data_IF_413625775261
#
_entry.id   IF_413625775261
#
_cell.length_a   1.000
_cell.length_b   1.000
_cell.length_c   1.000
_cell.angle_alpha   90.00
_cell.angle_beta   90.00
_cell.angle_gamma   90.00
#
_symmetry.space_group_name_H-M   'P 1'
#
loop_
_entity.id
_entity.type
_entity.pdbx_description
1 polymer ?
#
# COMPACT_ATOMS: atom_id res chain seq x y z
N UNK A 1 17.56 11.55 -18.29
CA UNK A 1 15.88 10.81 -17.90
C UNK A 1 15.59 10.34 -16.61
N UNK A 2 15.41 11.06 -15.35
CA UNK A 2 15.84 10.80 -14.29
C UNK A 2 14.92 9.78 -14.18
N UNK A 3 15.74 8.06 -13.59
CA UNK A 3 14.52 6.87 -13.72
C UNK A 3 13.91 7.20 -11.77
N UNK A 4 12.65 7.00 -11.66
CA UNK A 4 11.86 7.19 -10.35
C UNK A 4 11.90 5.96 -10.08
N UNK A 5 12.39 5.34 -8.84
CA UNK A 5 11.55 3.91 -8.11
C UNK A 5 10.48 4.20 -8.41
N UNK A 6 10.49 2.72 -8.34
CA UNK A 6 8.53 2.29 -8.27
C UNK A 6 8.48 1.37 -7.69
N UNK A 7 7.16 1.45 -6.46
CA UNK A 7 6.89 0.23 -5.80
C UNK A 7 5.66 -0.21 -6.29
N UNK A 8 5.28 -1.54 -6.22
CA UNK A 8 4.29 -2.26 -6.38
C UNK A 8 3.24 -2.25 -4.90
N UNK A 9 2.84 -0.98 -4.65
CA UNK A 9 2.19 -0.69 -3.87
C UNK A 9 1.03 -0.12 -3.84
N UNK A 10 -0.04 0.03 -3.01
CA UNK A 10 -1.00 0.84 -3.01
C UNK A 10 -0.25 2.29 -1.90
N UNK A 11 -1.32 3.13 -1.57
CA UNK A 11 -0.89 3.98 -0.70
C UNK A 11 -2.11 5.03 -0.22
N UNK A 12 -2.23 5.15 1.06
CA UNK A 12 -3.05 6.29 1.83
C UNK A 12 -2.37 7.27 2.53
N UNK A 13 -3.05 8.28 2.47
CA UNK A 13 -2.81 9.35 3.77
C UNK A 13 -3.05 9.43 5.16
N UNK A 14 -2.15 9.14 5.77
CA UNK A 14 -2.62 9.37 7.42
C UNK A 14 -1.49 10.30 8.12
N UNK A 15 -2.33 11.22 8.78
CA UNK A 15 -1.34 12.44 9.59
C UNK A 15 -0.76 13.17 8.67
N UNK A 16 -0.80 13.02 7.63
CA UNK A 16 -0.65 14.25 6.64
C UNK A 16 0.79 13.43 5.81
N UNK A 17 1.00 12.16 6.20
CA UNK A 17 2.43 11.60 5.63
C UNK A 17 1.59 10.21 4.75
N UNK A 18 2.09 9.40 3.84
CA UNK A 18 2.24 8.12 3.37
C UNK A 18 2.62 7.27 4.07
N UNK A 19 1.82 6.36 3.84
CA UNK A 19 1.41 4.64 4.54
C UNK A 19 1.56 4.17 2.93
N UNK A 20 2.90 3.26 2.64
CA UNK A 20 2.47 2.69 1.28
C UNK A 20 2.04 1.04 1.90
N UNK A 21 1.15 0.25 1.38
CA UNK A 21 0.82 -0.82 1.65
C UNK A 21 1.61 -1.86 0.04
N UNK A 22 2.68 -2.54 0.63
CA UNK A 22 3.60 -3.16 -0.11
C UNK A 22 3.22 -4.39 -0.54
N UNK A 23 3.43 -5.23 -1.42
CA UNK A 23 3.63 -6.69 -1.83
C UNK A 23 2.69 -7.27 -3.18
N UNK A 24 3.42 -8.73 -3.18
CA UNK A 24 2.76 -9.35 -4.54
C UNK A 24 1.64 -9.13 -4.62
N UNK A 25 1.03 -9.22 -5.77
CA UNK A 25 -0.17 -9.81 -6.25
C UNK A 25 -1.42 -10.84 -5.65
N UNK A 26 -2.25 -10.30 -5.46
CA UNK A 26 -3.16 -10.89 -4.28
C UNK A 26 -2.79 -10.96 -2.52
N UNK A 27 -2.05 -10.30 -2.57
CA UNK A 27 -1.19 -9.77 -1.14
C UNK A 27 -2.47 -9.70 -0.07
N UNK A 28 -3.37 -8.53 -0.85
CA UNK A 28 -4.20 -7.70 -0.26
C UNK A 28 -4.17 -6.15 -0.25
N UNK A 29 -3.25 -5.79 -1.11
CA UNK A 29 -2.74 -4.26 -1.08
C UNK A 29 -3.84 -3.66 -1.09
N UNK A 30 -5.01 -3.74 -2.69
CA UNK A 30 -6.15 -2.92 -2.83
C UNK A 30 -6.66 -3.05 -1.79
N UNK A 31 -7.13 -4.33 -1.35
CA UNK A 31 -8.33 -4.54 0.03
C UNK A 31 -7.90 -3.67 1.17
N UNK A 32 -6.25 -3.44 2.08
CA UNK A 32 -6.23 -2.65 3.01
C UNK A 32 -6.33 -1.27 2.40
N UNK A 33 -5.62 -1.30 1.47
CA UNK A 33 -6.06 0.73 0.72
C UNK A 33 -7.52 0.77 0.58
N UNK A 34 -8.42 0.28 0.40
CA UNK A 34 -10.12 0.18 0.37
C UNK A 34 -10.71 0.33 1.95
N UNK A 35 -9.50 -0.43 2.92
CA UNK A 35 -10.01 -0.12 4.39
C UNK A 35 -9.83 1.02 4.82
N UNK A 36 -8.19 1.46 4.39
CA UNK A 36 -8.02 2.52 4.88
C UNK A 36 -8.91 3.77 3.95
N UNK A 37 -8.94 3.69 3.01
CA UNK A 37 -10.35 4.68 2.41
C UNK A 37 -11.58 4.95 2.96
N UNK A 38 -12.22 3.94 3.02
CA UNK A 38 -13.36 3.93 4.31
C UNK A 38 -13.08 4.10 5.84
N UNK A 39 -12.43 4.00 6.46
CA UNK A 39 -11.45 4.31 7.50
C UNK A 39 -11.24 6.27 7.36
N UNK A 40 -11.44 6.73 6.41
CA UNK A 40 -11.60 8.06 6.22
C UNK A 40 -9.81 8.59 5.62
N UNK A 41 -9.12 7.65 5.56
CA UNK A 41 -7.55 8.08 5.11
C UNK A 41 -7.61 7.94 3.62
N UNK A 42 -6.98 9.52 2.83
CA UNK A 42 -7.32 9.37 1.30
C UNK A 42 -6.04 8.32 0.61
N UNK A 43 -7.09 8.03 -0.62
CA UNK A 43 -5.66 7.28 -1.33
C UNK A 43 -4.81 8.27 -2.16
N UNK A 44 -3.58 8.03 -1.79
CA UNK A 44 -1.96 8.62 -2.67
C UNK A 44 -2.36 7.80 -4.28
N UNK A 45 -2.30 6.37 -3.85
CA UNK A 45 -2.16 5.75 -4.51
C UNK A 45 -2.64 4.05 -4.89
N UNK A 46 -3.05 3.28 -5.97
CA UNK A 46 -3.21 2.35 -6.12
C UNK A 46 -2.45 1.55 -7.07
N UNK A 47 -1.40 0.28 -6.82
CA UNK A 47 -1.35 -0.20 -7.76
C UNK A 47 0.64 -0.09 -7.99
N UNK A 48 0.17 1.39 -8.64
CA UNK A 48 1.55 1.89 -8.71
C UNK A 48 2.30 3.10 -8.05
N UNK A 49 3.25 3.30 -6.84
CA UNK A 49 3.58 3.94 -6.28
C UNK A 49 5.05 4.66 -6.34
N UNK A 50 5.11 5.96 -7.50
CA UNK A 50 6.18 6.20 -7.62
C UNK A 50 6.95 6.81 -6.05
N UNK A 51 8.29 6.84 -6.50
CA UNK A 51 8.85 7.18 -4.58
C UNK A 51 10.19 7.94 -5.17
N UNK A 52 10.40 8.85 -4.90
CA UNK A 52 11.89 9.74 -4.92
C UNK A 52 12.84 9.37 -3.57
N UNK A 53 13.95 8.73 -3.60
CA UNK A 53 14.40 8.07 -2.74
C UNK A 53 15.08 9.26 -2.21
N UNK A 54 15.20 10.22 -1.82
CA UNK A 54 16.00 11.56 -0.88
C UNK A 54 16.35 11.19 0.07
N UNK A 55 16.82 11.99 0.77
CA UNK A 55 16.81 11.90 2.36
C UNK A 55 15.75 11.89 3.22
N UNK A 56 14.72 12.41 2.48
CA UNK A 56 13.73 12.05 2.90
C UNK A 56 12.75 11.68 2.13
N UNK A 57 12.58 10.38 1.59
CA UNK A 57 12.04 9.48 0.89
C UNK A 57 10.27 10.08 0.73
N UNK A 58 10.22 10.45 -0.56
CA UNK A 58 8.97 10.79 -0.78
C UNK A 58 7.92 10.13 -2.24
N UNK A 59 6.45 10.23 -1.86
CA UNK A 59 5.82 9.74 -2.91
C UNK A 59 5.00 10.77 -3.03
N UNK A 60 4.45 10.54 -4.91
CA UNK A 60 3.74 11.28 -5.99
C UNK A 60 2.28 10.86 -5.51
N UNK A 61 1.23 11.65 -5.50
CA UNK A 61 -0.22 11.20 -5.93
C UNK A 61 -0.40 10.83 -7.20
N UNK A 62 -1.19 9.63 -7.41
CA UNK A 62 -1.30 8.96 -9.24
C UNK A 62 -2.50 8.54 -9.11
N UNK A 63 -3.45 8.37 -8.38
CA UNK A 63 -4.84 7.44 -8.20
C UNK A 63 -5.55 8.41 -7.71
N UNK A 64 -7.06 8.46 -8.34
CA UNK A 64 -8.41 8.96 -7.66
C UNK A 64 -8.97 7.99 -7.46
N UNK A 65 -8.74 6.48 -7.84
CA UNK A 65 -10.01 5.20 -7.82
C UNK A 65 -9.05 3.90 -7.57
N UNK A 66 -9.75 3.45 -7.06
CA UNK A 66 -9.53 2.19 -6.27
C UNK A 66 -9.88 0.70 -7.06
N UNK A 67 -8.66 -0.06 -7.05
CA UNK A 67 -9.26 -1.28 -8.00
C UNK A 67 -9.16 -2.99 -7.57
N UNK A 68 -10.57 -2.97 -7.23
CA UNK A 68 -10.66 -4.18 -6.12
C UNK A 68 -11.14 -5.20 -7.06
N UNK A 69 -10.85 -6.49 -5.88
CA UNK A 69 -11.60 -7.84 -7.19
C UNK A 69 -13.14 -8.36 -6.49
N UNK A 70 -13.78 -8.61 -6.78
CA UNK A 70 -15.75 -8.70 -6.66
C UNK A 70 -15.54 -8.97 -5.24
N UNK A 71 -14.78 -10.02 -4.53
CA UNK A 71 -15.02 -10.09 -3.72
C UNK A 71 -14.41 -9.35 -2.24
N UNK A 72 -13.68 -8.26 -2.64
CA UNK A 72 -13.34 -6.84 -2.12
C UNK A 72 -14.53 -5.79 -2.11
N UNK A 73 -15.00 -5.81 -2.80
CA UNK A 73 -16.29 -4.36 -3.42
C UNK A 73 -17.46 -4.52 -2.59
N UNK A 74 -17.79 -5.85 -1.69
CA UNK A 74 -18.48 -5.59 -0.48
C UNK A 74 -17.92 -4.53 0.66
N UNK A 75 -17.02 -3.81 0.32
CA UNK A 75 -16.60 -2.40 1.79
C UNK A 75 -18.49 -1.69 1.76
N UNK A 76 -18.95 -1.79 2.35
CA UNK A 76 -20.18 -1.54 2.27
C UNK A 76 -20.51 -0.02 3.14
N UNK A 77 -21.59 0.71 2.30
CA UNK A 77 -22.43 2.28 2.96
C UNK A 77 -21.35 3.24 3.85
N UNK A 78 -20.05 2.98 3.92
CA UNK A 78 -19.21 3.73 4.98
C UNK A 78 -19.09 5.16 3.96
N UNK A 79 -20.02 5.76 3.57
CA UNK A 79 -19.95 7.40 3.22
C UNK A 79 -18.66 7.96 2.03
N UNK A 80 -17.33 6.98 2.06
CA UNK A 80 -16.33 7.61 1.21
C UNK A 80 -16.23 6.97 0.24
N UNK A 81 -17.28 6.20 -0.36
CA UNK A 81 -17.25 5.47 -1.67
C UNK A 81 -18.16 6.13 -2.39
N UNK A 82 -17.84 6.98 -3.45
CA UNK A 82 -18.64 8.11 -4.93
C UNK A 82 -19.10 7.19 -6.00
N UNK A 83 -18.79 6.24 -6.26
CA UNK A 83 -19.05 5.67 -7.64
C UNK A 83 -18.58 4.22 -7.81
N UNK A 84 -19.27 3.12 -8.11
CA UNK A 84 -18.62 1.38 -8.49
C UNK A 84 -18.45 1.57 -10.10
N UNK A 85 -17.64 1.19 -10.57
CA UNK A 85 -17.54 0.67 -12.50
C UNK A 85 -16.59 -0.19 -12.25
N UNK A 86 -17.37 -1.35 -12.78
CA UNK A 86 -16.59 -2.16 -13.43
C UNK A 86 -15.40 -2.27 -14.55
N UNK A 87 -14.34 -2.96 -14.19
CA UNK A 87 -13.08 -2.71 -15.25
C UNK A 87 -12.95 -3.99 -16.00
N UNK A 88 -12.46 -3.46 -17.08
CA UNK A 88 -11.95 -4.80 -18.28
C UNK A 88 -10.86 -5.82 -18.05
N UNK A 89 -10.62 -6.00 -16.54
CA UNK A 89 -10.03 -6.83 -16.19
C UNK A 89 -10.79 -7.74 -15.19
N UNK A 90 -11.93 -7.52 -14.79
CA UNK A 90 -12.96 -8.48 -13.86
C UNK A 90 -12.84 -7.79 -12.63
N UNK A 91 -12.57 -6.81 -12.47
CA UNK A 91 -12.47 -5.89 -10.92
C UNK A 91 -13.36 -4.75 -11.32
N UNK A 92 -13.75 -4.28 -9.90
CA UNK A 92 -14.58 -2.93 -9.77
C UNK A 92 -13.24 -2.15 -9.62
N UNK A 93 -13.72 -1.12 -10.46
CA UNK A 93 -13.28 0.14 -9.59
C UNK A 93 -13.75 1.24 -8.86
N UNK A 94 -13.37 1.40 -7.28
CA UNK A 94 -14.02 2.14 -6.46
C UNK A 94 -13.28 3.36 -6.48
N UNK A 95 -14.23 4.66 -7.12
CA UNK A 95 -13.74 5.91 -6.36
C UNK A 95 -14.10 5.99 -4.69
N UNK A 96 -12.92 6.83 -4.46
CA UNK A 96 -12.42 7.50 -3.36
C UNK A 96 -12.25 8.51 -3.19
N UNK A 97 -12.06 9.27 -1.41
CA UNK A 97 -11.41 10.67 -1.52
C UNK A 97 -9.43 10.24 -1.67
N UNK A 98 -9.46 10.96 -2.72
CA UNK A 98 -8.09 11.36 -3.10
C UNK A 98 -7.09 12.18 -2.38
N UNK A 99 -6.01 12.07 -1.85
CA UNK A 99 -5.06 13.11 -1.42
C UNK A 99 -4.80 14.25 -2.22
N UNK A 100 -4.97 15.79 -1.61
CA UNK A 100 -4.78 16.98 -2.35
C UNK A 100 -3.66 17.15 -2.64
N UNK A 101 -2.44 16.99 -2.04
CA UNK A 101 -1.17 16.75 -2.17
C UNK A 101 -0.47 16.47 -3.30
N UNK A 102 0.64 17.16 -4.21
CA UNK A 102 1.16 15.98 -5.32
C UNK A 102 2.17 15.46 -4.84
N UNK A 103 2.76 15.79 -3.52
CA UNK A 103 3.47 14.86 -3.21
C UNK A 103 4.03 14.56 -1.22
N UNK A 104 3.75 13.68 -0.94
CA UNK A 104 3.48 13.47 0.76
C UNK A 104 5.00 12.46 1.24
N UNK A 105 5.63 12.78 2.00
CA UNK A 105 6.63 12.21 2.76
C UNK A 105 6.43 10.42 3.13
N UNK A 106 6.90 9.83 2.68
CA UNK A 106 6.55 8.28 2.63
C UNK A 106 7.19 7.90 4.56
N UNK A 107 6.31 7.68 5.58
CA UNK A 107 6.35 7.11 6.97
C UNK A 107 6.68 5.84 6.77
N UNK A 108 6.19 5.23 6.20
CA UNK A 108 6.05 3.42 6.55
C UNK A 108 5.76 2.67 5.05
N UNK A 109 6.21 1.61 5.00
CA UNK A 109 5.98 0.40 4.43
C UNK A 109 5.29 -0.35 5.10
N UNK A 110 3.64 -0.77 4.35
CA UNK A 110 3.27 -2.43 5.59
C UNK A 110 3.33 -3.13 4.68
N UNK A 111 3.39 -4.27 4.77
CA UNK A 111 3.21 -5.93 4.67
C UNK A 111 1.95 -6.50 4.77
N UNK A 112 0.76 -6.79 3.93
CA UNK A 112 -0.61 -7.13 4.60
C UNK A 112 -0.13 -8.77 4.65
N UNK A 113 -0.68 -9.37 5.82
CA UNK A 113 -0.52 -10.63 6.23
C UNK A 113 -2.00 -11.38 6.53
N UNK A 114 -3.41 -11.70 5.98
CA UNK A 114 -4.13 -11.89 5.86
C UNK A 114 -4.34 -12.93 6.86
N UNK A 115 -4.71 -13.09 7.37
CA UNK A 115 -4.62 -14.83 8.49
C UNK A 115 -6.30 -14.95 9.07
N UNK A 116 -6.74 -15.95 8.99
CA UNK A 116 -7.90 -16.65 9.30
C UNK A 116 -8.48 -16.71 11.04
N UNK A 117 -7.16 -17.23 11.97
CA UNK A 117 -6.82 -17.67 12.85
C UNK A 117 -6.38 -16.72 14.17
N UNK A 118 -6.69 -14.91 13.67
CA UNK A 118 -6.60 -14.09 14.81
C UNK A 118 -7.68 -13.34 14.20
N UNK A 119 -8.23 -12.18 15.25
CA UNK A 119 -9.62 -11.66 15.91
C UNK A 119 -8.86 -9.92 15.65
N UNK A 120 -7.44 -10.32 16.07
CA UNK A 120 -7.19 -8.56 16.09
C UNK A 120 -5.99 -8.62 15.42
N UNK A 121 -5.78 -7.27 15.15
CA UNK A 121 -4.45 -6.71 14.02
C UNK A 121 -3.33 -7.09 14.85
N UNK A 122 -2.32 -7.37 14.57
CA UNK A 122 -0.82 -7.75 15.10
C UNK A 122 0.46 -7.13 13.73
N UNK A 123 0.86 -6.02 14.23
CA UNK A 123 1.91 -5.18 13.94
C UNK A 123 3.29 -5.78 13.75
N UNK A 124 4.36 -5.77 13.14
CA UNK A 124 6.00 -6.07 13.97
C UNK A 124 6.45 -5.09 13.12
N UNK A 125 7.38 -4.59 13.63
CA UNK A 125 8.17 -3.55 12.59
C UNK A 125 9.32 -4.71 12.24
N UNK A 126 9.66 -5.03 10.72
CA UNK A 126 11.19 -5.48 10.57
C UNK A 126 12.28 -4.36 10.56
N UNK A 127 13.14 -6.13 10.94
CA UNK A 127 14.65 -5.13 10.33
C UNK A 127 14.77 -4.89 9.10
N UNK A 128 15.98 -4.02 8.80
CA UNK A 128 16.19 -3.26 7.36
C UNK A 128 16.21 -5.26 6.08
N UNK A 129 16.93 -5.71 6.92
CA UNK A 129 17.13 -7.09 6.28
C UNK A 129 15.85 -7.89 5.71
N UNK A 130 14.85 -7.88 6.48
CA UNK A 130 13.38 -8.55 6.37
C UNK A 130 12.81 -7.75 5.77
N UNK A 131 12.60 -6.44 5.92
CA UNK A 131 12.34 -5.45 4.76
C UNK A 131 12.51 -5.41 3.52
N UNK A 132 13.83 -5.81 3.73
CA UNK A 132 14.34 -5.43 2.01
C UNK A 132 13.85 -6.90 1.51
N UNK A 133 13.69 -8.10 2.02
CA UNK A 133 13.07 -9.55 1.51
C UNK A 133 12.28 -9.23 1.01
N UNK A 134 11.48 -8.48 1.96
CA UNK A 134 9.92 -8.24 1.39
C UNK A 134 9.33 -7.26 0.16
N UNK A 135 10.43 -6.25 0.53
CA UNK A 135 10.49 -5.22 -0.85
C UNK A 135 10.80 -5.95 -1.86
N UNK A 136 12.05 -6.81 -2.38
CA UNK A 136 12.09 -7.51 -3.19
C UNK A 136 11.35 -8.39 -3.88
N UNK A 137 10.53 -9.29 -2.88
CA UNK A 137 9.47 -10.35 -3.41
C UNK A 137 8.28 -9.38 -3.94
N UNK A 138 7.85 -8.31 -4.15
CA UNK A 138 6.89 -7.27 -4.32
C UNK A 138 7.05 -6.51 -5.75
N UNK A 139 8.15 -7.51 -6.65
CA UNK A 139 8.27 -6.64 -8.14
C UNK A 139 6.95 -6.71 -8.62
N UNK A 140 7.04 -5.26 -9.13
CA UNK A 140 6.63 -5.13 -10.62
C UNK A 140 7.05 -5.06 -11.98
N UNK A 141 7.39 -5.95 -12.54
CA UNK A 141 7.93 -6.47 -13.19
C UNK A 141 7.04 -6.05 -14.89
N UNK A 142 7.70 -5.01 -15.94
CA UNK A 142 7.13 -4.92 -17.12
C UNK A 142 8.44 -4.58 -17.96
N UNK A 143 9.04 -5.84 -18.86
CA UNK A 143 10.06 -5.81 -19.57
C UNK A 143 11.04 -6.45 -19.63
N UNK A 144 12.37 -6.07 -20.14
CA UNK A 144 13.30 -7.51 -20.02
C UNK A 144 14.45 -6.93 -18.50
N UNK A 145 14.93 -8.06 -18.14
CA UNK A 145 15.48 -7.84 -16.74
C UNK A 145 17.06 -7.84 -17.07
N UNK A 146 17.74 -7.04 -16.71
CA UNK A 146 19.62 -7.08 -17.08
C UNK A 146 19.77 -6.87 -16.03
N UNK A 147 21.53 -6.85 -15.92
CA UNK A 147 22.05 -7.13 -14.55
C UNK A 147 21.93 -5.66 -13.68
N UNK A 148 21.91 -4.74 -14.81
CA UNK A 148 22.24 -3.08 -14.16
C UNK A 148 21.00 -3.32 -13.46
N UNK A 149 19.90 -3.64 -13.82
CA UNK A 149 18.53 -3.33 -13.18
C UNK A 149 18.46 -4.27 -12.30
N UNK A 150 18.37 -5.40 -11.95
CA UNK A 150 18.63 -5.95 -10.96
C UNK A 150 19.35 -5.21 -9.62
N UNK A 151 20.40 -4.78 -10.31
CA UNK A 151 21.76 -4.36 -9.16
C UNK A 151 20.90 -2.90 -8.77
N UNK A 152 20.48 -1.87 -9.74
CA UNK A 152 19.75 -0.59 -9.16
C UNK A 152 19.00 -1.11 -8.09
N UNK A 153 17.85 -1.96 -8.65
CA UNK A 153 16.22 -2.38 -7.79
C UNK A 153 16.93 -3.19 -6.60
N UNK A 154 17.98 -3.46 -6.43
CA UNK A 154 18.19 -4.22 -5.13
C UNK A 154 18.86 -2.67 -4.33
N UNK A 155 19.63 -1.67 -4.75
CA UNK A 155 20.19 -0.39 -4.13
C UNK A 155 18.87 0.33 -3.47
N UNK A 156 17.98 0.41 -4.74
CA UNK A 156 17.49 1.17 -4.31
C UNK A 156 16.07 0.60 -3.28
N UNK A 157 16.05 -0.43 -3.05
CA UNK A 157 14.71 -1.04 -1.84
C UNK A 157 15.78 -1.23 -0.89
N UNK A 158 17.23 -2.00 -0.74
CA UNK A 158 18.14 -1.35 0.02
C UNK A 158 17.90 -0.42 0.85
N UNK A 159 18.38 0.55 0.16
CA UNK A 159 18.03 2.40 0.96
C UNK A 159 16.70 2.22 1.64
N UNK A 160 15.30 2.03 1.15
CA UNK A 160 14.57 1.88 1.40
C UNK A 160 14.37 1.36 2.52
N UNK A 161 14.43 0.44 2.19
CA UNK A 161 14.42 -0.44 4.07
C UNK A 161 15.43 -0.40 5.16
N UNK A 162 16.54 0.91 4.52
CA UNK A 162 17.05 1.71 5.75
C UNK A 162 16.63 3.29 6.32
N UNK A 163 15.78 3.53 5.65
CA UNK A 163 15.23 4.96 5.80
C UNK A 163 13.53 4.85 6.31
N UNK A 164 13.12 3.88 5.56
CA UNK A 164 11.66 3.70 6.08
C UNK A 164 11.22 2.58 6.68
N UNK A 165 10.57 3.06 7.90
CA UNK A 165 9.90 2.18 9.01
C UNK A 165 8.88 0.94 7.77
N UNK A 166 9.43 -0.20 8.46
CA UNK A 166 8.54 -1.08 7.74
C UNK A 166 8.37 -2.26 8.62
N UNK A 167 6.77 -2.41 8.09
CA UNK A 167 5.91 -3.08 8.92
C UNK A 167 5.39 -4.43 8.56
N UNK A 168 5.50 -5.72 9.12
CA UNK A 168 4.42 -6.81 8.74
C UNK A 168 2.93 -6.93 9.79
N UNK A 169 2.16 -6.63 9.11
CA UNK A 169 1.03 -6.50 9.46
C UNK A 169 -0.39 -7.64 9.20
N UNK A 170 -0.46 -8.44 10.32
CA UNK A 170 -1.29 -9.60 10.47
C UNK A 170 -2.81 -9.18 10.50
N UNK A 171 -3.56 -9.35 9.50
CA UNK A 171 -5.23 -8.66 10.06
C UNK A 171 -5.90 -9.99 9.53
N UNK A 172 -7.35 -9.68 10.78
CA UNK A 172 -8.13 -10.94 10.70
C UNK A 172 -8.89 -10.78 9.05
N UNK A 173 -9.18 -12.06 8.56
CA UNK A 173 -9.65 -12.24 7.10
C UNK A 173 -11.24 -12.10 7.24
N UNK A 174 -11.53 -10.90 6.35
CA UNK A 174 -12.82 -11.03 5.68
C UNK A 174 -13.15 -11.53 4.42
N UNK A 175 -14.37 -11.50 3.86
CA UNK A 175 -15.39 -11.07 3.94
C UNK A 175 -16.44 -11.66 4.92
N UNK A 176 -17.40 -10.95 5.64
CA UNK A 176 -17.29 -9.55 6.05
C UNK A 176 -15.73 -8.94 6.67
N UNK A 177 -15.65 -7.53 6.62
CA UNK A 177 -14.72 -6.87 7.11
C UNK A 177 -15.49 -6.00 8.22
N UNK A 178 -14.54 -5.92 9.48
CA UNK A 178 -15.14 -5.12 10.50
C UNK A 178 -15.05 -3.39 10.14
N UNK A 179 -15.92 -2.67 10.22
CA UNK A 179 -15.87 -1.50 9.79
C UNK A 179 -14.91 -0.19 10.53
N UNK A 180 -14.14 -0.81 11.83
CA UNK A 180 -13.15 0.02 12.10
C UNK A 180 -11.89 -0.59 11.62
N UNK A 181 -11.29 -1.77 11.12
CA UNK A 181 -10.58 -2.58 10.46
C UNK A 181 -9.47 -1.74 10.27
N UNK A 182 -9.75 -1.21 8.70
CA UNK A 182 -9.06 0.30 8.74
C UNK A 182 -7.97 1.27 9.59
N UNK A 183 -8.90 1.23 10.80
CA UNK A 183 -8.48 2.24 11.83
C UNK A 183 -7.10 1.31 12.86
N UNK A 184 -7.76 0.46 12.95
CA UNK A 184 -7.19 -0.36 13.75
C UNK A 184 -5.46 -1.30 13.05
N UNK A 185 -5.20 -1.12 11.68
CA UNK A 185 -4.13 -1.45 10.94
C UNK A 185 -3.33 -0.13 11.18
N UNK A 186 -4.00 0.88 10.90
CA UNK A 186 -2.86 2.44 11.09
C UNK A 186 -2.20 2.62 13.09
N UNK A 187 -3.30 2.65 13.75
CA UNK A 187 -3.14 2.19 15.25
C UNK A 187 -2.08 2.17 15.49
N UNK A 188 -1.01 0.68 15.41
CA UNK A 188 0.03 0.44 15.40
C UNK A 188 1.02 1.50 14.95
N UNK A 189 0.78 2.17 13.79
CA UNK A 189 2.46 2.18 13.02
C UNK A 189 2.23 3.79 12.92
N UNK A 190 0.62 4.14 13.15
CA UNK A 190 1.06 5.84 13.31
C UNK A 190 1.50 6.68 14.70
N UNK A 191 1.69 5.87 15.62
CA UNK A 191 2.23 6.37 17.14
C UNK A 191 3.60 7.06 16.78
N UNK A 192 4.20 7.26 15.65
CA UNK A 192 5.63 7.75 15.45
C UNK A 192 5.15 9.51 14.93
#
# INVERSE_FOLDING_TARGET
MKKHTVLHASAAKVRGDAIAVVGPSGSGKSTVAALLAEAGYPLISDDVLRVDLGSNPRVYVSASELRLRENSAALSDGGSVSSYRGTSDGRTAVSVAAAAEDALPLRACVFPMPRRDIDSVVAVKLAPADALKQLLAAPRMLGWIDHGWLLRNFQEMSRLAKTVDCWQVQIPWGPPFDDDLGRRIIGPISGL
#
